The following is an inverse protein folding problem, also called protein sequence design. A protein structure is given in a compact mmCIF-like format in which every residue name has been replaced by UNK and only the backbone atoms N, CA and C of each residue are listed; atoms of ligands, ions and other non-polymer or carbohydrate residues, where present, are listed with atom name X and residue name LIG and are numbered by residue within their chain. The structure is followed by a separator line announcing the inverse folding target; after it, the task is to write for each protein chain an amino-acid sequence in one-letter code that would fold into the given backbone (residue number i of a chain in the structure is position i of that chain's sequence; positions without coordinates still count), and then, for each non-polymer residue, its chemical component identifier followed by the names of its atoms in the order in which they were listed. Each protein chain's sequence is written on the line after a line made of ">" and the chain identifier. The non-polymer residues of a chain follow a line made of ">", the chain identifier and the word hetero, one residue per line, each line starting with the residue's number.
data_IF_856720607011
#
_entry.id   IF_856720607011
#
_cell.length_a   1.000
_cell.length_b   1.000
_cell.length_c   1.000
_cell.angle_alpha   90.00
_cell.angle_beta   90.00
_cell.angle_gamma   90.00
#
_symmetry.space_group_name_H-M   'P 1'
#
loop_
_entity.id
_entity.type
_entity.pdbx_description
1 polymer ?
#
# COMPACT_ATOMS: atom_id res chain seq x y z
N UNK A 1 -8.00 2.02 11.06
CA UNK A 1 -6.68 1.05 10.73
C UNK A 1 -7.01 0.24 11.86
N UNK A 2 -6.58 -1.38 11.99
CA UNK A 2 -6.72 -1.88 13.35
C UNK A 2 -6.17 -3.15 13.35
N UNK A 3 -5.12 -3.33 14.15
CA UNK A 3 -4.45 -4.67 13.77
C UNK A 3 -3.95 -6.06 14.67
N UNK A 4 -4.73 -6.98 14.66
CA UNK A 4 -5.08 -8.14 15.89
C UNK A 4 -3.58 -8.22 16.73
N UNK A 5 -2.63 -8.39 15.56
CA UNK A 5 -1.56 -8.35 16.25
C UNK A 5 -0.11 -8.07 15.43
N UNK A 6 0.96 -7.33 16.17
CA UNK A 6 2.17 -6.65 15.61
C UNK A 6 2.96 -7.37 16.73
N UNK A 7 4.15 -7.82 15.82
CA UNK A 7 5.73 -8.60 16.27
C UNK A 7 6.62 -7.76 15.98
N UNK A 8 7.43 -7.69 16.47
CA UNK A 8 8.81 -6.92 15.84
C UNK A 8 9.68 -7.76 16.10
N UNK A 9 10.60 -8.20 15.58
CA UNK A 9 11.62 -9.02 16.27
C UNK A 9 13.69 -8.42 15.39
N UNK A 10 14.14 -8.29 16.14
CA UNK A 10 15.46 -7.82 16.55
C UNK A 10 16.43 -9.02 16.56
N UNK A 11 17.41 -9.43 16.26
CA UNK A 11 18.35 -10.15 16.29
C UNK A 11 19.60 -9.77 17.04
N UNK A 12 19.34 -9.75 18.14
CA UNK A 12 20.78 -8.78 19.60
C UNK A 12 21.90 -9.43 19.53
N UNK A 13 22.35 -10.83 19.12
CA UNK A 13 23.58 -11.37 18.39
C UNK A 13 24.70 -10.59 17.27
N UNK A 14 22.90 -10.06 16.75
CA UNK A 14 24.02 -9.77 15.03
C UNK A 14 22.95 -7.59 14.80
N UNK A 15 22.65 -7.64 16.21
CA UNK A 15 22.68 -6.45 16.03
C UNK A 15 23.38 -5.05 14.88
N UNK A 16 22.52 -5.02 13.98
CA UNK A 16 23.06 -4.23 13.07
C UNK A 16 23.84 -4.74 11.64
N UNK A 17 23.77 -6.27 11.25
CA UNK A 17 23.83 -6.69 10.71
C UNK A 17 22.88 -7.54 9.86
N UNK A 18 21.50 -7.72 10.30
CA UNK A 18 20.33 -8.52 10.37
C UNK A 18 19.62 -7.66 10.60
N UNK A 19 18.56 -7.94 9.28
CA UNK A 19 16.97 -6.97 9.41
C UNK A 19 16.03 -7.00 10.52
N UNK A 20 15.58 -5.61 10.80
CA UNK A 20 14.24 -5.71 10.99
C UNK A 20 13.16 -6.53 10.62
N UNK A 21 12.50 -7.50 11.50
CA UNK A 21 11.28 -8.30 11.12
C UNK A 21 10.16 -7.84 11.81
N UNK A 22 9.63 -7.42 10.80
CA UNK A 22 8.14 -6.57 11.39
C UNK A 22 7.06 -7.75 10.96
N UNK A 23 6.28 -8.37 11.72
CA UNK A 23 5.23 -9.41 11.41
C UNK A 23 4.10 -8.66 11.81
N UNK A 24 2.79 -8.47 10.86
CA UNK A 24 1.43 -8.43 11.50
C UNK A 24 0.43 -9.11 10.73
N UNK A 25 -0.43 -9.42 11.81
CA UNK A 25 -1.64 -10.35 11.54
C UNK A 25 -3.36 -9.41 12.08
N UNK A 26 -3.74 -9.91 10.57
CA UNK A 26 -5.04 -9.61 10.93
C UNK A 26 -5.25 -8.13 11.01
N UNK A 27 -4.54 -7.36 10.14
CA UNK A 27 -4.67 -6.16 9.99
C UNK A 27 -5.99 -5.38 9.12
N UNK A 28 -6.62 -4.98 9.78
CA UNK A 28 -8.27 -4.34 9.55
C UNK A 28 -8.26 -2.94 8.64
N UNK A 29 -8.12 -2.44 7.46
CA UNK A 29 -8.20 -0.86 7.34
C UNK A 29 -9.07 -0.65 6.51
N UNK A 30 -10.13 0.25 7.01
CA UNK A 30 -11.06 0.92 6.27
C UNK A 30 -10.34 2.80 6.44
N UNK A 31 -10.95 2.44 4.71
CA UNK A 31 -11.16 4.00 4.03
C UNK A 31 -12.37 4.25 3.98
N UNK A 32 -12.93 5.52 4.36
CA UNK A 32 -13.87 6.21 3.82
C UNK A 32 -13.94 7.49 3.33
N UNK A 33 -14.13 8.01 2.38
CA UNK A 33 -14.16 9.37 1.86
C UNK A 33 -14.80 10.83 2.55
N UNK A 34 -14.57 11.21 3.46
CA UNK A 34 -14.98 12.52 4.47
C UNK A 34 -14.91 13.59 3.46
N UNK A 35 -16.40 14.18 3.48
CA UNK A 35 -16.29 15.50 3.04
C UNK A 35 -15.13 16.34 3.34
N UNK A 36 -14.56 17.19 2.17
CA UNK A 36 -13.71 18.12 2.55
C UNK A 36 -13.66 18.95 3.48
N UNK A 37 -13.15 19.26 4.69
CA UNK A 37 -13.42 20.10 5.18
C UNK A 37 -12.96 21.45 4.74
N UNK A 38 -14.04 22.28 4.82
CA UNK A 38 -13.89 23.79 3.94
C UNK A 38 -12.40 24.35 4.98
N UNK A 39 -11.44 24.44 3.87
CA UNK A 39 -9.93 25.00 4.44
C UNK A 39 -9.85 26.85 4.70
N UNK A 40 -10.17 26.68 5.58
CA UNK A 40 -9.87 27.93 6.89
C UNK A 40 -8.53 28.21 6.52
N UNK A 41 -7.85 28.87 5.51
CA UNK A 41 -6.93 29.53 5.61
C UNK A 41 -6.67 30.67 6.51
N UNK A 42 -6.40 29.84 7.47
CA UNK A 42 -5.52 30.67 8.73
C UNK A 42 -3.86 30.71 8.14
N UNK A 43 -3.64 31.97 7.87
CA UNK A 43 -2.39 32.46 7.99
C UNK A 43 -1.15 32.29 8.13
N UNK A 44 -0.31 31.69 6.91
CA UNK A 44 1.57 31.96 7.63
C UNK A 44 1.94 32.39 8.62
N UNK A 45 2.56 31.44 9.29
CA UNK A 45 3.70 31.51 10.02
C UNK A 45 4.78 31.69 9.49
N UNK A 46 5.71 33.02 9.56
CA UNK A 46 6.94 33.77 8.81
C UNK A 46 7.78 32.17 9.56
N UNK A 47 8.12 30.86 8.83
CA UNK A 47 8.85 29.86 10.02
C UNK A 47 10.99 30.66 9.58
N UNK A 48 11.29 30.43 11.39
CA UNK A 48 12.86 31.15 11.14
C UNK A 48 13.13 29.89 10.16
N UNK A 49 14.24 30.55 9.60
CA UNK A 49 15.09 29.34 8.59
C UNK A 49 15.99 28.76 10.25
N UNK A 50 16.10 26.98 10.49
CA UNK A 50 16.96 26.40 11.23
C UNK A 50 17.81 26.25 10.12
N UNK A 51 18.75 26.44 10.70
CA UNK A 51 20.24 26.02 10.47
C UNK A 51 20.16 24.44 10.00
N UNK A 52 20.10 23.91 8.66
CA UNK A 52 20.12 22.50 8.67
C UNK A 52 21.62 22.01 9.27
N UNK A 53 21.67 21.81 10.46
CA UNK A 53 23.00 20.37 11.30
C UNK A 53 22.61 19.16 9.99
N UNK A 54 23.59 18.89 9.43
CA UNK A 54 23.63 17.63 9.32
C UNK A 54 23.86 16.58 10.23
N UNK A 55 22.49 15.73 11.06
CA UNK A 55 22.79 15.37 11.58
C UNK A 55 23.55 13.80 11.04
N UNK A 56 24.03 13.10 11.68
CA UNK A 56 24.74 11.48 11.05
C UNK A 56 23.91 10.45 11.76
N UNK A 57 23.06 11.03 12.47
CA UNK A 57 21.89 9.96 12.66
C UNK A 57 20.74 9.71 11.75
N UNK A 58 20.80 10.56 10.47
CA UNK A 58 19.93 10.18 9.88
C UNK A 58 19.95 9.15 8.28
N UNK A 59 21.84 8.59 8.92
CA UNK A 59 22.05 7.81 7.38
C UNK A 59 21.78 6.75 7.94
N UNK A 60 22.29 6.26 9.29
CA UNK A 60 22.03 5.24 10.27
C UNK A 60 20.26 4.86 10.20
N UNK A 61 19.43 5.44 10.85
CA UNK A 61 18.47 5.69 10.75
C UNK A 61 17.37 5.37 9.04
N UNK A 62 17.84 5.83 8.04
CA UNK A 62 17.61 5.40 6.92
C UNK A 62 17.85 3.82 6.39
N UNK A 63 19.29 3.41 6.49
CA UNK A 63 19.61 2.15 6.83
C UNK A 63 18.57 0.88 7.15
N UNK A 64 18.63 1.23 8.36
CA UNK A 64 17.36 0.59 9.28
C UNK A 64 16.05 0.30 8.62
N UNK A 65 15.48 1.45 8.28
CA UNK A 65 14.38 1.62 7.77
C UNK A 65 14.37 0.91 6.45
N UNK A 66 15.50 0.89 5.28
CA UNK A 66 15.47 0.46 4.18
C UNK A 66 15.66 -1.29 4.38
N UNK A 67 15.96 -1.85 5.66
CA UNK A 67 16.59 -2.81 5.78
C UNK A 67 15.01 -3.48 6.42
N UNK A 68 13.91 -2.90 6.59
CA UNK A 68 12.81 -3.77 7.00
C UNK A 68 12.26 -4.95 6.39
N UNK A 69 12.49 -6.10 7.15
CA UNK A 69 11.82 -7.49 6.22
C UNK A 69 9.93 -6.85 6.94
N UNK A 70 9.03 -6.99 5.91
CA UNK A 70 7.58 -6.51 6.19
C UNK A 70 7.09 -8.24 5.86
N UNK A 71 6.32 -8.71 6.85
CA UNK A 71 5.06 -9.71 6.82
C UNK A 71 4.00 -9.29 7.23
N UNK A 72 3.02 -9.19 6.68
CA UNK A 72 1.69 -9.23 6.79
C UNK A 72 1.03 -11.22 6.54
N UNK A 73 -0.14 -11.30 7.62
CA UNK A 73 -0.75 -12.27 7.46
C UNK A 73 -2.54 -11.74 7.58
N UNK A 74 -3.12 -11.95 6.57
CA UNK A 74 -4.37 -11.85 6.74
C UNK A 74 -4.72 -10.22 6.87
N UNK A 75 -5.19 -9.32 5.45
CA UNK A 75 -5.37 -8.23 5.33
C UNK A 75 -6.58 -7.91 4.37
N UNK A 76 -7.51 -7.37 5.20
CA UNK A 76 -8.63 -6.78 5.18
C UNK A 76 -9.01 -5.36 4.16
N UNK A 77 -8.61 -4.80 3.61
CA UNK A 77 -9.26 -3.50 3.16
C UNK A 77 -10.39 -3.71 2.40
N UNK A 78 -10.89 -2.26 3.05
CA UNK A 78 -12.65 -1.84 3.21
C UNK A 78 -12.35 -0.34 2.24
N UNK A 79 -12.83 -0.45 1.27
CA UNK A 79 -13.15 0.91 0.62
C UNK A 79 -14.42 1.44 0.52
N UNK A 80 -14.69 3.05 0.97
CA UNK A 80 -15.93 3.45 0.71
C UNK A 80 -15.64 4.41 0.48
N UNK A 81 -16.15 4.81 -1.43
CA UNK A 81 -16.40 5.94 -1.89
C UNK A 81 -17.42 6.66 -1.71
N UNK A 82 -17.60 8.06 -1.36
CA UNK A 82 -18.72 8.89 -1.27
C UNK A 82 -18.90 9.59 -2.85
N UNK A 83 -19.66 9.53 -3.89
CA UNK A 83 -19.36 9.84 -5.00
C UNK A 83 -19.98 11.50 -4.75
N UNK A 84 -19.33 12.48 -5.07
CA UNK A 84 -18.82 13.37 -5.32
C UNK A 84 -19.62 14.19 -6.65
N UNK A 85 -20.99 13.74 -7.24
CA UNK A 85 -20.98 14.10 -8.12
C UNK A 85 -22.43 15.13 -7.87
N UNK A 86 -22.03 16.43 -8.31
CA UNK A 86 -23.23 17.13 -7.94
C UNK A 86 -25.03 17.07 -8.48
N UNK A 87 -24.56 15.54 -9.34
CA UNK A 87 -25.94 15.24 -9.79
C UNK A 87 -26.38 14.24 -8.39
N UNK A 88 -27.09 14.57 -7.44
CA UNK A 88 -27.66 13.90 -6.85
C UNK A 88 -28.77 13.21 -7.51
N UNK A 89 -28.51 11.66 -8.32
CA UNK A 89 -30.08 10.82 -8.39
C UNK A 89 -30.09 10.17 -6.84
N UNK A 90 -31.07 10.77 -6.07
CA UNK A 90 -31.15 10.21 -4.73
C UNK A 90 -31.70 8.56 -5.07
N UNK A 91 -30.68 7.68 -4.36
CA UNK A 91 -31.35 6.23 -4.58
C UNK A 91 -29.68 5.36 -5.19
N UNK A 92 -29.10 5.92 -5.86
CA UNK A 92 -27.43 5.87 -6.27
C UNK A 92 -27.00 5.12 -5.78
N UNK A 93 -26.55 3.76 -5.41
CA UNK A 93 -25.43 2.58 -4.59
C UNK A 93 -24.76 3.55 -5.00
N UNK A 94 -24.14 3.32 -3.33
CA UNK A 94 -21.93 3.25 -3.09
C UNK A 94 -21.85 2.30 -2.86
N UNK A 95 -20.52 2.38 -4.45
CA UNK A 95 -19.74 0.83 -4.69
C UNK A 95 -19.03 1.22 -3.10
N UNK A 96 -19.14 -0.32 -2.32
CA UNK A 96 -18.21 -0.84 -1.51
C UNK A 96 -16.95 -1.98 -2.33
N UNK A 97 -15.79 -1.07 -2.15
CA UNK A 97 -15.36 -2.86 -2.20
C UNK A 97 -14.56 -3.17 -1.19
N UNK A 98 -14.40 -4.70 -1.24
CA UNK A 98 -13.26 -5.30 -0.05
C UNK A 98 -12.41 -5.89 -0.64
N UNK A 99 -10.88 -5.93 -0.22
CA UNK A 99 -9.59 -6.51 -0.88
C UNK A 99 -9.16 -7.10 0.31
N UNK A 100 -9.48 -8.41 0.48
CA UNK A 100 -8.37 -9.40 1.20
C UNK A 100 -7.39 -9.88 0.40
N UNK A 101 -6.51 -9.94 1.44
CA UNK A 101 -5.00 -10.35 1.39
C UNK A 101 -4.76 -11.75 2.39
N UNK A 102 -4.20 -12.45 1.82
CA UNK A 102 -3.27 -13.49 2.62
C UNK A 102 -2.60 -13.73 3.50
N UNK A 103 -1.32 -13.36 2.51
CA UNK A 103 -0.05 -12.83 2.85
C UNK A 103 0.62 -11.75 2.00
N UNK A 104 0.78 -10.74 2.81
CA UNK A 104 2.01 -9.96 1.91
C UNK A 104 3.45 -10.25 2.40
N UNK A 105 4.35 -10.02 1.83
CA UNK A 105 6.18 -10.21 2.26
C UNK A 105 6.31 -9.49 1.56
N UNK A 106 7.30 -7.95 2.17
CA UNK A 106 8.51 -7.20 1.15
C UNK A 106 9.83 -7.72 1.90
N UNK A 107 10.37 -7.87 1.61
CA UNK A 107 11.81 -8.39 1.59
C UNK A 107 13.10 -7.49 0.93
N UNK A 108 14.64 -7.26 1.20
CA UNK A 108 15.33 -6.71 0.42
C UNK A 108 15.88 -8.35 -0.17
N UNK A 109 16.96 -8.09 -1.48
CA UNK A 109 16.93 -8.71 -2.45
C UNK A 109 18.40 -7.97 -2.99
N UNK A 110 19.20 -8.72 -3.86
CA UNK A 110 20.23 -8.57 -4.74
C UNK A 110 19.81 -8.27 -6.43
N UNK A 111 20.09 -7.47 -6.79
CA UNK A 111 19.84 -7.87 -8.30
C UNK A 111 19.51 -9.27 -9.19
N UNK A 112 19.98 -10.44 -8.71
CA UNK A 112 18.93 -11.42 -8.87
C UNK A 112 17.91 -11.92 -8.36
N UNK A 113 17.54 -10.74 -7.62
CA UNK A 113 16.45 -11.46 -6.83
C UNK A 113 16.14 -11.92 -5.70
N UNK A 114 17.14 -12.46 -5.63
CA UNK A 114 17.63 -13.75 -4.23
C UNK A 114 17.75 -12.59 -2.84
N UNK A 115 16.66 -13.46 -1.95
CA UNK A 115 16.75 -12.13 -0.25
C UNK A 115 18.05 -12.01 0.67
N UNK A 116 18.41 -10.80 0.90
CA UNK A 116 19.52 -10.30 1.67
C UNK A 116 18.56 -10.18 2.86
N UNK A 117 19.40 -10.98 3.88
CA UNK A 117 19.51 -10.37 5.33
C UNK A 117 20.40 -9.67 5.78
N UNK A 118 21.49 -9.66 5.44
CA UNK A 118 22.62 -8.71 5.64
C UNK A 118 22.26 -7.32 5.20
N UNK A 119 22.00 -6.45 6.23
CA UNK A 119 21.39 -4.93 6.16
C UNK A 119 23.05 -4.15 5.53
N UNK A 120 24.15 -4.87 5.58
CA UNK A 120 25.82 -4.36 4.56
C UNK A 120 25.20 -4.33 3.87
N UNK A 121 24.42 -5.61 2.66
CA UNK A 121 24.92 -5.83 1.36
C UNK A 121 23.37 -5.25 0.55
N UNK A 122 22.49 -4.80 1.82
CA UNK A 122 21.27 -4.32 0.95
C UNK A 122 21.47 -3.18 -0.14
N UNK A 123 22.23 -2.61 -0.34
CA UNK A 123 22.97 -1.41 -1.52
C UNK A 123 24.06 -2.09 -1.84
N UNK A 124 24.55 -1.73 -3.44
CA UNK A 124 25.35 -1.64 -4.10
C UNK A 124 25.81 0.14 -3.70
N UNK A 125 26.74 -0.01 -3.07
CA UNK A 125 27.28 1.89 -3.56
C UNK A 125 28.52 1.58 -4.62
N UNK A 126 28.10 2.90 -5.67
CA UNK A 126 29.14 3.16 -6.62
C UNK A 126 30.02 5.06 -5.38
N UNK A 127 31.14 4.26 -5.57
CA UNK A 127 31.62 5.54 -4.86
C UNK A 127 32.22 6.82 -5.76
N UNK A 128 32.47 6.06 -7.27
CA UNK A 128 32.86 7.36 -7.93
C UNK A 128 31.63 7.74 -8.67
N UNK A 129 30.27 7.39 -8.62
CA UNK A 129 28.87 8.10 -9.27
C UNK A 129 28.48 8.56 -8.08
N UNK A 130 28.43 7.89 -6.79
CA UNK A 130 27.99 8.41 -5.53
C UNK A 130 26.72 8.13 -5.62
N UNK A 131 26.43 6.51 -6.28
CA UNK A 131 24.72 6.10 -5.88
C UNK A 131 24.87 5.29 -5.48
N UNK A 132 23.78 5.02 -4.89
CA UNK A 132 23.13 3.45 -4.30
C UNK A 132 22.04 2.91 -4.60
N UNK A 133 22.17 1.62 -5.09
CA UNK A 133 21.75 0.71 -5.94
C UNK A 133 20.81 -0.16 -4.97
N UNK A 134 19.41 -0.23 -4.33
CA UNK A 134 18.52 -1.25 -3.84
C UNK A 134 17.42 -1.91 -4.40
N UNK A 135 17.34 -3.12 -3.93
CA UNK A 135 16.25 -4.19 -4.24
C UNK A 135 15.02 -4.65 -3.28
N UNK A 136 14.13 -4.67 -3.46
CA UNK A 136 13.33 -5.50 -2.81
C UNK A 136 12.42 -6.41 -3.71
N UNK A 137 12.23 -6.72 -2.93
CA UNK A 137 10.55 -7.63 -3.88
C UNK A 137 9.37 -7.74 -2.55
N UNK A 138 8.48 -7.42 -3.38
CA UNK A 138 7.22 -7.95 -3.44
C UNK A 138 6.68 -9.01 -3.40
N UNK A 139 5.62 -9.52 -2.49
CA UNK A 139 5.12 -11.37 -3.09
C UNK A 139 3.48 -10.34 -2.55
N UNK A 140 2.59 -10.94 -2.97
CA UNK A 140 1.17 -10.77 -2.25
C UNK A 140 0.79 -12.10 -3.17
N UNK A 141 -0.07 -12.82 -1.86
CA UNK A 141 -0.63 -14.31 -2.44
C UNK A 141 -2.24 -13.88 -1.94
N UNK A 142 -3.16 -14.36 -2.25
CA UNK A 142 -4.57 -15.00 -1.87
C UNK A 142 -4.81 -13.40 -2.01
N UNK A 143 -4.42 -13.05 -3.14
CA UNK A 143 -5.48 -11.29 -2.89
C UNK A 143 -6.61 -11.67 -3.92
N UNK A 144 -7.91 -11.18 -3.55
CA UNK A 144 -9.64 -11.32 -3.43
C UNK A 144 -10.28 -10.18 -3.30
N UNK A 145 -10.71 -9.23 -4.21
CA UNK A 145 -11.53 -8.79 -4.59
C UNK A 145 -12.81 -8.86 -4.55
N UNK A 146 -13.97 -8.05 -3.84
CA UNK A 146 -15.40 -8.48 -3.62
C UNK A 146 -15.62 -7.10 -4.00
N UNK A 147 -17.20 -7.12 -4.72
CA UNK A 147 -17.59 -5.73 -4.51
C UNK A 147 -19.12 -5.94 -4.02
N UNK A 148 -19.64 -5.12 -3.61
CA UNK A 148 -20.61 -5.12 -2.75
C UNK A 148 -21.29 -3.78 -3.00
N UNK A 149 -22.45 -3.89 -3.41
CA UNK A 149 -24.00 -2.69 -4.01
C UNK A 149 -24.51 -2.28 -2.93
N UNK A 150 -24.44 -1.07 -2.11
CA UNK A 150 -24.84 -0.45 -0.67
C UNK A 150 -26.51 0.02 -1.27
N UNK A 151 -27.27 -0.56 -2.29
CA UNK A 151 -28.07 -0.36 -2.86
C UNK A 151 -29.43 -1.48 -2.53
N UNK A 152 -28.78 -2.50 -1.14
CA UNK A 152 -29.67 -3.90 -0.84
C UNK A 152 -29.54 -3.29 1.06
N UNK A 153 -29.89 -2.18 1.45
CA UNK A 153 -30.32 -2.57 2.38
C UNK A 153 -32.28 -1.45 2.00
N UNK A 154 -32.64 -2.13 1.47
CA UNK A 154 -34.41 -1.91 1.76
C UNK A 154 -34.72 -1.51 3.13
N UNK A 155 -35.46 -0.41 3.37
CA UNK A 155 -36.28 -0.17 4.58
C UNK A 155 -37.79 -1.57 4.08
N UNK A 156 -37.48 -1.98 4.64
CA UNK A 156 -38.65 -3.03 4.83
C UNK A 156 -38.05 -4.57 3.95
N UNK A 157 -38.01 -5.67 4.89
CA UNK A 157 -38.34 -7.23 4.77
C UNK A 157 -37.70 -7.63 4.09
N UNK A 158 -36.93 -8.76 4.73
CA UNK A 158 -36.93 -10.21 4.55
C UNK A 158 -35.86 -10.94 3.16
N UNK A 159 -34.45 -10.38 3.36
CA UNK A 159 -34.07 -11.47 2.39
C UNK A 159 -32.41 -11.29 2.81
N UNK A 160 -31.48 -12.27 2.77
CA UNK A 160 -30.15 -12.28 2.95
C UNK A 160 -29.30 -11.04 3.33
N UNK A 161 -28.47 -10.58 3.68
CA UNK A 161 -27.45 -8.92 3.50
C UNK A 161 -27.18 -9.54 2.35
N UNK A 162 -26.84 -8.66 1.39
CA UNK A 162 -26.21 -9.10 -0.16
C UNK A 162 -25.28 -9.32 -0.26
N UNK A 163 -24.98 -10.43 -0.66
CA UNK A 163 -24.13 -11.42 -0.25
C UNK A 163 -22.71 -10.47 -1.13
N UNK A 164 -21.55 -10.71 -0.65
CA UNK A 164 -20.51 -9.72 -1.83
C UNK A 164 -20.32 -10.88 -2.88
N UNK A 165 -20.15 -9.87 -4.22
CA UNK A 165 -20.22 -10.14 -5.11
C UNK A 165 -18.49 -10.33 -5.34
N UNK A 166 -18.01 -11.78 -5.21
CA UNK A 166 -16.34 -11.64 -5.75
C UNK A 166 -15.85 -11.47 -6.92
N UNK A 167 -15.35 -10.78 -7.57
CA UNK A 167 -14.91 -10.17 -8.39
C UNK A 167 -13.34 -11.14 -9.46
N UNK A 168 -12.20 -11.59 -8.37
CA UNK A 168 -11.68 -12.36 -8.56
C UNK A 168 -11.15 -13.23 -7.18
N UNK A 169 -10.75 -14.10 -7.09
CA UNK A 169 -9.85 -14.53 -5.86
C UNK A 169 -8.44 -15.00 -6.22
N UNK A 170 -7.73 -15.50 -5.15
CA UNK A 170 -6.48 -16.45 -5.18
C UNK A 170 -5.40 -15.45 -5.92
N UNK A 171 -5.41 -14.52 -6.78
CA UNK A 171 -4.53 -13.93 -7.41
C UNK A 171 -2.91 -13.69 -6.67
N UNK A 172 -2.22 -13.86 -7.31
CA UNK A 172 -1.02 -13.82 -6.53
C UNK A 172 -0.10 -12.86 -7.49
N UNK A 173 0.41 -11.95 -6.95
CA UNK A 173 1.43 -10.90 -7.38
C UNK A 173 2.86 -11.15 -6.83
N UNK A 174 3.40 -11.01 -7.73
CA UNK A 174 5.26 -11.13 -7.78
C UNK A 174 5.89 -9.73 -7.95
N UNK A 175 6.12 -8.73 -7.34
CA UNK A 175 6.72 -7.55 -7.68
C UNK A 175 8.67 -6.97 -7.53
N UNK A 176 9.12 -7.00 -8.11
CA UNK A 176 10.55 -6.57 -7.96
C UNK A 176 10.79 -5.20 -8.17
N UNK A 177 11.36 -4.11 -7.11
CA UNK A 177 11.56 -2.77 -7.11
C UNK A 177 12.91 -2.52 -6.80
N UNK A 178 13.62 -2.34 -8.17
CA UNK A 178 15.01 -1.62 -8.29
C UNK A 178 14.82 -0.18 -7.97
N UNK A 179 15.67 0.68 -7.27
CA UNK A 179 15.88 1.74 -6.50
C UNK A 179 17.04 2.34 -6.80
N UNK A 180 17.76 3.41 -7.54
CA UNK A 180 18.67 4.30 -7.67
C UNK A 180 18.54 5.58 -6.82
N UNK A 181 19.18 5.57 -5.91
CA UNK A 181 19.53 6.82 -5.12
C UNK A 181 21.06 7.49 -4.97
N UNK A 182 20.83 8.58 -4.76
CA UNK A 182 22.33 9.13 -4.20
C UNK A 182 22.59 9.15 -3.05
N UNK A 183 23.64 9.20 -2.43
CA UNK A 183 24.48 8.58 -1.51
C UNK A 183 24.94 9.74 -0.54
N UNK A 184 24.47 10.83 -0.90
CA UNK A 184 24.75 12.14 -0.17
C UNK A 184 23.87 12.45 0.74
N UNK A 185 22.66 12.26 -0.07
CA UNK A 185 21.36 12.61 1.18
C UNK A 185 20.10 11.60 0.88
N UNK A 186 20.45 10.67 0.26
CA UNK A 186 19.53 9.53 -0.33
C UNK A 186 18.44 9.79 -0.83
N UNK A 187 18.23 10.99 -1.82
CA UNK A 187 17.28 11.18 -2.51
C UNK A 187 17.06 10.11 -3.85
N UNK A 188 16.06 9.58 -4.13
CA UNK A 188 15.38 8.41 -5.21
C UNK A 188 15.87 9.73 -6.72
N UNK A 189 16.64 8.46 -7.50
CA UNK A 189 17.13 9.30 -8.38
C UNK A 189 16.33 8.90 -9.54
N UNK A 190 16.31 7.73 -9.85
CA UNK A 190 15.44 6.45 -10.66
C UNK A 190 14.67 5.01 -9.87
N UNK A 191 13.80 5.10 -10.17
CA UNK A 191 13.24 3.17 -9.81
C UNK A 191 12.97 2.33 -11.05
N UNK A 192 12.82 0.88 -10.87
CA UNK A 192 12.17 0.31 -12.43
C UNK A 192 11.31 -0.67 -11.31
N UNK A 193 9.95 -0.95 -11.94
CA UNK A 193 9.25 -2.13 -11.28
C UNK A 193 9.06 -2.59 -12.08
N UNK A 194 9.11 -3.93 -11.92
CA UNK A 194 8.69 -5.52 -12.69
C UNK A 194 7.76 -5.82 -11.45
N UNK A 195 6.61 -6.66 -12.50
CA UNK A 195 5.28 -7.05 -11.31
C UNK A 195 5.18 -8.13 -12.59
N UNK A 196 5.08 -9.16 -11.96
CA UNK A 196 4.24 -10.59 -12.64
C UNK A 196 3.24 -10.61 -11.75
N UNK A 197 1.75 -10.51 -12.42
CA UNK A 197 0.48 -11.39 -12.04
C UNK A 197 0.41 -12.62 -12.27
N UNK A 198 0.32 -13.75 -11.50
CA UNK A 198 -0.18 -15.25 -11.67
C UNK A 198 -1.63 -14.90 -12.57
N UNK A 199 -2.02 -16.16 -12.91
CA UNK A 199 -3.18 -15.94 -14.06
C UNK A 199 -4.30 -15.38 -13.55
N UNK A 200 -5.18 -14.16 -13.89
CA UNK A 200 -5.87 -13.71 -13.39
C UNK A 200 -6.83 -13.67 -13.84
N UNK A 201 -7.93 -14.97 -13.34
CA UNK A 201 -9.18 -14.96 -13.55
C UNK A 201 -10.46 -14.01 -13.12
N UNK A 202 -10.77 -13.37 -13.66
CA UNK A 202 -12.03 -12.15 -13.56
C UNK A 202 -13.32 -12.74 -14.50
N UNK A 203 -14.20 -12.81 -13.22
CA UNK A 203 -15.49 -13.02 -13.25
C UNK A 203 -16.67 -11.72 -13.57
N UNK A 204 -16.56 -11.33 -14.29
CA UNK A 204 -17.97 -9.96 -14.36
C UNK A 204 -19.52 -10.22 -14.99
N UNK A 205 -20.67 -9.89 -14.21
CA UNK A 205 -21.52 -9.76 -15.25
C UNK A 205 -21.53 -8.31 -15.37
N UNK A 206 -22.83 -7.68 -16.33
CA UNK A 206 -23.38 -6.32 -16.56
C UNK A 206 -23.33 -5.53 -15.56
N UNK A 207 -23.69 -5.92 -14.29
CA UNK A 207 -23.83 -4.75 -13.06
C UNK A 207 -22.33 -4.86 -12.03
N UNK A 208 -21.77 -6.01 -12.23
CA UNK A 208 -19.97 -5.52 -11.72
C UNK A 208 -19.17 -4.83 -12.18
N UNK A 209 -19.46 -4.79 -13.66
CA UNK A 209 -18.94 -3.95 -15.13
C UNK A 209 -19.31 -2.68 -14.87
N UNK A 210 -19.76 -2.04 -14.28
CA UNK A 210 -20.63 -0.93 -14.25
C UNK A 210 -20.37 -0.50 -12.46
N UNK A 211 -20.12 -1.20 -11.85
CA UNK A 211 -19.52 -0.87 -10.59
C UNK A 211 -18.67 -0.83 -10.18
N UNK A 212 -17.50 -1.54 -11.25
CA UNK A 212 -15.79 -1.17 -11.03
C UNK A 212 -16.01 0.08 -11.81
N UNK A 213 -16.46 0.05 -12.75
CA UNK A 213 -16.05 1.13 -13.71
C UNK A 213 -16.42 2.38 -12.90
N UNK A 214 -17.74 2.39 -12.13
CA UNK A 214 -18.52 3.58 -11.81
C UNK A 214 -16.52 4.26 -10.44
N UNK A 215 -16.60 3.10 -9.56
CA UNK A 215 -15.67 3.20 -8.71
C UNK A 215 -14.14 3.67 -9.27
N UNK A 216 -14.07 2.75 -10.34
CA UNK A 216 -12.41 3.22 -10.53
C UNK A 216 -12.61 4.83 -11.41
N UNK A 217 -13.71 4.71 -11.78
CA UNK A 217 -13.91 6.79 -11.94
C UNK A 217 -13.69 7.36 -11.15
N UNK A 218 -14.42 7.29 -9.53
CA UNK A 218 -14.74 7.77 -9.03
C UNK A 218 -13.19 8.26 -8.22
N UNK A 219 -12.46 7.24 -8.08
CA UNK A 219 -10.82 6.94 -7.66
C UNK A 219 -9.99 7.64 -8.59
N UNK A 220 -10.18 7.50 -9.67
CA UNK A 220 -9.39 8.62 -10.39
C UNK A 220 -9.72 9.88 -10.69
N UNK A 221 -11.19 10.16 -10.32
CA UNK A 221 -11.26 11.87 -10.26
C UNK A 221 -10.44 12.39 -8.80
N UNK A 222 -10.73 11.37 -7.83
CA UNK A 222 -9.92 11.62 -6.88
C UNK A 222 -7.84 11.99 -6.69
N UNK A 223 -7.92 10.94 -7.61
CA UNK A 223 -6.07 10.89 -7.78
C UNK A 223 -5.80 12.15 -8.80
N UNK A 224 -6.83 13.01 -9.50
CA UNK A 224 -6.01 13.85 -10.66
C UNK A 224 -6.26 15.58 -9.84
N UNK A 225 -7.14 15.38 -8.99
CA UNK A 225 -7.27 16.79 -8.43
C UNK A 225 -5.67 16.74 -7.40
N UNK A 226 -4.83 15.94 -7.35
CA UNK A 226 -3.70 16.57 -6.57
C UNK A 226 -2.27 16.28 -7.75
#
# INVERSE_FOLDING_TARGET
>A
ASVKKLRWQLALMTLGKDPLVLTMEGLDIEIQETATPATDRTKSSKGKKKKKRKNPSKSKRNAILEGIKVLIAGLNLKLQLQHTSQHRISGAPQPYMSLEVEKIAVFNTNSQWQEVTDLGKIHVINESSGEALGFKRLIVSGLTLHVLDSAQIPFSSSTDPAQPCLVFSDVRIVGGLAAKRRTADWKLLSYKAEVEVQELRVRFGRRELFMVRHFLQGLLSTLKRD
#
